data_IF_385693220574
#
_entry.id   IF_385693220574
#
_cell.length_a   1.000
_cell.length_b   1.000
_cell.length_c   1.000
_cell.angle_alpha   90.00
_cell.angle_beta   90.00
_cell.angle_gamma   90.00
#
_symmetry.space_group_name_H-M   'P 1'
#
loop_
_entity.id
_entity.type
_entity.pdbx_description
1 polymer ?
#
# COMPACT_ATOMS: atom_id res chain seq x y z
N UNK A 1 15.78 35.29 -2.31
CA UNK A 1 15.02 34.73 -2.95
C UNK A 1 15.61 33.35 -2.54
N UNK A 2 15.21 32.43 -1.67
CA UNK A 2 15.08 31.04 -1.58
C UNK A 2 14.98 30.26 -2.73
N UNK A 3 15.93 30.13 -2.96
CA UNK A 3 14.96 28.66 -4.60
C UNK A 3 14.33 27.58 -3.53
N UNK A 4 13.32 26.80 -3.49
CA UNK A 4 12.86 26.00 -3.45
C UNK A 4 13.05 25.21 -4.19
N UNK A 5 14.52 24.28 -3.83
CA UNK A 5 14.73 23.04 -4.41
C UNK A 5 14.23 21.98 -3.55
N UNK A 6 13.10 21.71 -5.00
CA UNK A 6 11.98 20.33 -4.44
C UNK A 6 13.42 19.17 -4.62
N UNK A 7 13.91 18.26 -3.25
CA UNK A 7 14.91 17.50 -3.68
C UNK A 7 14.16 16.31 -4.52
N UNK A 8 14.69 15.95 -5.04
CA UNK A 8 14.01 14.54 -5.86
C UNK A 8 13.41 13.81 -5.17
N UNK A 9 12.48 13.42 -5.07
CA UNK A 9 11.21 12.35 -4.41
C UNK A 9 12.53 10.54 -4.25
N UNK A 10 13.26 10.58 -2.90
CA UNK A 10 13.69 9.57 -2.85
C UNK A 10 13.26 7.98 -3.97
N UNK A 11 13.91 7.09 -4.31
CA UNK A 11 13.49 5.75 -4.47
C UNK A 11 13.14 5.14 -3.41
N UNK A 12 12.08 4.49 -2.53
CA UNK A 12 11.76 4.19 -2.05
C UNK A 12 11.25 2.24 -1.93
N UNK A 13 11.35 2.13 -3.39
CA UNK A 13 11.23 0.70 -3.62
C UNK A 13 12.72 -0.14 -3.07
N UNK A 14 13.59 0.10 -2.68
CA UNK A 14 14.51 -0.87 -1.89
C UNK A 14 14.12 -0.74 -0.59
N UNK A 15 13.20 0.18 -0.02
CA UNK A 15 12.44 -0.44 1.57
C UNK A 15 11.54 -1.24 1.35
N UNK A 16 10.36 -1.19 0.63
CA UNK A 16 9.44 -2.06 0.14
C UNK A 16 10.18 -3.48 -0.04
N UNK A 17 11.31 -3.51 -0.86
CA UNK A 17 11.69 -5.19 -1.46
C UNK A 17 12.45 -5.25 0.05
N UNK A 18 12.56 -4.73 0.55
CA UNK A 18 13.04 -4.83 2.54
C UNK A 18 12.56 -5.75 3.07
N UNK A 19 11.00 -5.61 2.77
CA UNK A 19 9.93 -6.52 3.77
C UNK A 19 9.65 -7.60 3.10
N UNK A 20 10.64 -8.03 2.39
CA UNK A 20 10.81 -9.85 1.78
C UNK A 20 10.83 -10.37 2.95
N UNK A 21 9.80 -11.54 3.26
CA UNK A 21 9.60 -12.74 3.69
C UNK A 21 8.79 -11.96 5.19
N UNK A 22 8.15 -10.67 5.26
CA UNK A 22 7.69 -10.58 6.52
C UNK A 22 6.15 -10.39 5.78
N UNK A 23 5.06 -10.79 6.21
CA UNK A 23 4.00 -10.97 6.27
C UNK A 23 3.66 -9.23 5.68
N UNK A 24 2.62 -9.38 4.61
CA UNK A 24 2.85 -7.65 3.78
C UNK A 24 1.15 -7.64 3.82
N UNK A 25 0.06 -6.80 4.09
CA UNK A 25 -0.54 -6.52 3.87
C UNK A 25 -0.39 -4.80 3.23
N UNK A 26 -1.51 -4.28 1.88
CA UNK A 26 -1.54 -3.26 1.74
C UNK A 26 -3.19 -3.02 1.43
N UNK A 27 -3.60 -1.49 1.60
CA UNK A 27 -4.98 -1.33 1.08
C UNK A 27 -5.09 0.08 0.94
N UNK A 28 -5.69 0.06 -0.87
CA UNK A 28 -5.87 1.28 -1.25
C UNK A 28 -6.96 1.34 -1.43
N UNK A 29 -7.20 2.84 -1.03
CA UNK A 29 -8.61 3.47 -1.62
C UNK A 29 -8.75 3.79 -2.88
N UNK A 30 -9.99 2.91 -3.65
CA UNK A 30 -10.00 3.58 -5.23
C UNK A 30 -9.83 4.86 -5.74
N UNK A 31 -10.23 5.91 -4.97
CA UNK A 31 -10.23 7.18 -5.17
C UNK A 31 -8.84 8.14 -4.72
N UNK A 32 -7.69 7.02 -4.20
CA UNK A 32 -6.40 7.52 -3.47
C UNK A 32 -5.74 8.31 -4.54
N UNK A 33 -5.24 9.53 -4.27
CA UNK A 33 -4.83 11.17 -5.20
C UNK A 33 -2.87 10.79 -4.67
N UNK A 34 -3.00 9.71 -3.26
CA UNK A 34 -1.14 9.44 -2.79
C UNK A 34 -0.72 7.97 -3.28
N UNK A 35 -1.61 7.53 -3.79
CA UNK A 35 -1.45 5.62 -4.33
C UNK A 35 -1.76 5.75 -5.14
N UNK A 36 -1.06 5.81 -6.95
CA UNK A 36 -1.59 5.21 -8.00
C UNK A 36 -2.27 4.15 -8.18
N UNK A 37 -2.82 3.82 -8.76
CA UNK A 37 -3.18 2.15 -8.80
C UNK A 37 -1.94 1.36 -9.79
N UNK A 38 -1.25 2.22 -10.84
CA UNK A 38 -0.06 1.51 -11.21
C UNK A 38 0.66 1.35 -10.38
N UNK A 39 1.62 2.28 -9.23
CA UNK A 39 2.09 1.71 -8.33
C UNK A 39 1.34 0.44 -7.03
N UNK A 40 0.39 0.49 -7.29
CA UNK A 40 -0.35 -0.65 -6.51
C UNK A 40 -0.08 -2.17 -6.96
N UNK A 41 -0.50 -1.75 -8.32
CA UNK A 41 0.00 -3.45 -9.30
C UNK A 41 1.19 -3.23 -9.12
N UNK A 42 2.46 -2.45 -9.28
CA UNK A 42 3.51 -2.64 -8.77
C UNK A 42 4.04 -3.46 -7.76
N UNK A 43 3.58 -2.89 -6.80
CA UNK A 43 3.55 -3.44 -5.85
C UNK A 43 3.37 -4.90 -5.45
N UNK A 44 2.08 -5.15 -5.80
CA UNK A 44 1.65 -6.86 -6.38
C UNK A 44 2.70 -7.39 -6.81
N UNK A 45 3.22 -7.38 -8.12
CA UNK A 45 3.91 -8.00 -8.80
C UNK A 45 5.23 -8.07 -8.29
N UNK A 46 5.82 -6.95 -7.43
CA UNK A 46 7.12 -7.60 -6.51
C UNK A 46 7.05 -7.98 -5.54
N UNK A 47 5.65 -8.32 -5.21
CA UNK A 47 5.31 -9.58 -3.57
C UNK A 47 3.91 -9.97 -3.57
N UNK A 48 3.85 -10.88 -4.73
CA UNK A 48 2.90 -11.79 -4.58
C UNK A 48 2.20 -12.46 -3.47
N UNK A 49 2.88 -12.81 -2.71
CA UNK A 49 2.62 -13.28 -1.70
C UNK A 49 1.86 -12.50 -0.08
N UNK A 50 1.69 -10.82 -0.61
CA UNK A 50 1.16 -9.76 -0.17
C UNK A 50 -0.43 -10.26 0.10
N UNK A 51 -1.50 -9.91 0.83
CA UNK A 51 -2.29 -9.76 1.05
C UNK A 51 -2.82 -7.77 0.46
N UNK A 52 -3.38 -7.72 -0.48
CA UNK A 52 -3.78 -6.44 -1.56
C UNK A 52 -5.35 -6.71 -1.53
N UNK A 53 -5.91 -5.17 -0.92
CA UNK A 53 -7.02 -4.90 -0.97
C UNK A 53 -6.88 -3.66 -1.63
N UNK A 54 -8.53 -3.09 -2.24
CA UNK A 54 -9.02 -2.40 -2.53
C UNK A 54 -10.29 -1.51 -2.33
N UNK A 55 -10.32 -0.86 -1.87
CA UNK A 55 -11.66 -0.16 -0.88
C UNK A 55 -12.65 1.34 -2.04
N UNK A 56 -13.72 0.45 -2.44
CA UNK A 56 -14.34 1.44 -3.42
C UNK A 56 -14.73 2.69 -2.46
N UNK A 57 -14.87 3.75 -2.90
CA UNK A 57 -15.69 5.03 -2.63
C UNK A 57 -14.83 5.66 -1.52
N UNK A 58 -13.53 5.30 -1.11
CA UNK A 58 -12.60 5.59 -0.51
C UNK A 58 -10.93 6.01 -1.12
N UNK A 59 -11.08 7.48 -0.68
CA UNK A 59 -9.44 8.24 -1.31
C UNK A 59 -7.93 7.64 -0.12
N UNK A 60 -7.04 9.14 0.17
CA UNK A 60 -6.58 8.41 0.95
C UNK A 60 -7.51 9.80 2.20
N UNK A 61 -7.62 8.53 3.43
CA UNK A 61 -7.55 6.90 3.66
C UNK A 61 -8.45 6.45 3.90
N UNK A 62 -8.15 5.05 3.56
CA UNK A 62 -9.09 3.55 4.00
C UNK A 62 -8.99 4.07 5.54
N UNK A 63 -10.63 3.99 6.35
CA UNK A 63 -10.57 3.80 7.74
C UNK A 63 -10.72 2.48 8.04
N UNK A 64 -10.31 1.80 7.71
CA UNK A 64 -9.93 0.35 8.44
C UNK A 64 -11.41 -0.32 9.04
N UNK A 65 -12.81 0.14 8.74
CA UNK A 65 -13.72 -0.19 9.24
C UNK A 65 -14.60 -0.84 7.87
N UNK A 66 -13.97 -0.64 6.78
CA UNK A 66 -14.24 -1.38 5.36
C UNK A 66 -14.61 -2.83 5.05
N UNK A 67 -16.14 -3.22 4.62
CA UNK A 67 -15.68 -5.07 4.68
C UNK A 67 -14.26 -5.35 3.83
N UNK A 68 -13.78 -4.69 2.74
CA UNK A 68 -12.57 -5.29 2.14
C UNK A 68 -11.71 -4.70 3.18
N UNK A 69 -11.28 -3.74 3.91
CA UNK A 69 -10.30 -3.61 5.19
C UNK A 69 -9.96 -4.49 5.67
N UNK A 70 -11.60 -4.92 6.47
CA UNK A 70 -11.71 -5.95 7.23
C UNK A 70 -11.13 -7.46 6.99
N UNK A 71 -11.16 -7.69 5.85
CA UNK A 71 -11.02 -8.95 5.73
C UNK A 71 -9.64 -8.91 4.98
N UNK A 72 -9.35 -8.32 4.53
CA UNK A 72 -7.54 -8.04 4.62
C UNK A 72 -6.82 -7.85 5.60
N UNK A 73 -7.25 -7.39 6.57
CA UNK A 73 -6.62 -7.14 8.04
C UNK A 73 -6.85 -8.53 8.31
N UNK A 74 -7.80 -9.43 8.39
CA UNK A 74 -8.06 -10.49 9.15
C UNK A 74 -6.97 -11.60 8.42
N UNK A 75 -7.00 -11.60 7.10
CA UNK A 75 -6.05 -12.41 6.14
C UNK A 75 -5.03 -12.24 6.82
N UNK A 76 -4.17 -11.35 6.57
CA UNK A 76 -3.35 -10.56 7.41
C UNK A 76 -2.60 -11.04 8.88
N UNK A 77 -3.35 -10.70 9.65
CA UNK A 77 -3.13 -11.28 11.21
C UNK A 77 -2.87 -13.06 11.15
N UNK A 78 -3.85 -13.77 10.77
CA UNK A 78 -3.63 -14.91 10.46
C UNK A 78 -2.59 -15.79 9.87
N UNK A 79 -1.54 -14.93 8.85
CA UNK A 79 -0.07 -14.97 8.44
C UNK A 79 0.72 -14.95 9.68
N UNK A 80 0.52 -14.05 10.61
CA UNK A 80 1.24 -14.02 12.11
C UNK A 80 1.17 -14.82 13.03
N UNK A 81 -0.07 -15.93 12.96
CA UNK A 81 -0.35 -16.59 13.90
C UNK A 81 0.58 -18.18 13.50
#
# INVERSE_FOLDING_TARGET
>A
MLGGGAQPAADLWPLFDAAAGLPLCAIRGANSNLLAPETFAEMQARRPDMIAAEVPGRGHIPFLDEPEALDALDRWLDMLR
#
